data_IF_179899197723
#
_entry.id   IF_179899197723
#
_cell.length_a   1.000
_cell.length_b   1.000
_cell.length_c   1.000
_cell.angle_alpha   90.00
_cell.angle_beta   90.00
_cell.angle_gamma   90.00
#
_symmetry.space_group_name_H-M   'P 1'
#
loop_
_entity.id
_entity.type
_entity.pdbx_description
1 polymer ?
#
# COMPACT_ATOMS: atom_id res chain seq x y z
N UNK A 1 -44.12 6.77 -11.76
CA UNK A 1 -42.73 6.63 -12.17
C UNK A 1 -41.19 7.20 -12.35
N UNK A 2 -41.11 8.46 -12.36
CA UNK A 2 -39.93 8.91 -11.99
C UNK A 2 -39.39 8.94 -10.63
N UNK A 3 -40.52 9.24 -9.97
CA UNK A 3 -40.02 9.54 -8.32
C UNK A 3 -40.06 7.88 -7.59
N UNK A 4 -40.40 6.69 -8.13
CA UNK A 4 -40.55 5.63 -7.22
C UNK A 4 -39.11 5.11 -8.16
N UNK A 5 -38.64 5.41 -9.55
CA UNK A 5 -37.29 4.80 -9.66
C UNK A 5 -36.22 5.80 -9.23
N UNK A 6 -35.59 6.93 -8.75
CA UNK A 6 -35.10 7.72 -7.69
C UNK A 6 -34.96 7.39 -6.38
N UNK A 7 -36.05 6.84 -6.02
CA UNK A 7 -36.08 6.66 -4.46
C UNK A 7 -35.56 4.90 -4.57
N UNK A 8 -35.90 4.31 -5.54
CA UNK A 8 -35.47 2.51 -5.50
C UNK A 8 -33.90 2.71 -5.62
N UNK A 9 -33.07 3.84 -6.46
CA UNK A 9 -31.83 4.08 -6.67
C UNK A 9 -31.15 4.29 -5.64
N UNK A 10 -31.66 5.10 -4.53
CA UNK A 10 -31.46 5.67 -3.11
C UNK A 10 -31.71 4.52 -2.81
N UNK A 11 -32.49 4.01 -2.29
CA UNK A 11 -32.42 2.47 -1.65
C UNK A 11 -31.14 1.95 -1.84
N UNK A 12 -31.67 1.29 -3.05
CA UNK A 12 -30.06 0.22 -3.68
C UNK A 12 -29.00 1.03 -2.39
N UNK A 13 -28.43 2.63 -3.06
CA UNK A 13 -27.32 2.83 -2.67
C UNK A 13 -26.98 2.62 -1.12
N UNK A 14 -28.22 2.92 -0.06
CA UNK A 14 -28.14 2.97 0.96
C UNK A 14 -27.51 1.52 1.30
N UNK A 15 -28.62 0.61 1.07
CA UNK A 15 -28.13 -0.83 1.23
C UNK A 15 -26.56 -1.15 1.25
N UNK A 16 -25.92 -0.59 -0.12
CA UNK A 16 -24.55 -0.98 -0.27
C UNK A 16 -23.91 0.06 0.44
N UNK A 17 -24.32 1.33 1.14
CA UNK A 17 -23.01 2.22 1.99
C UNK A 17 -23.24 1.06 3.58
N UNK A 18 -24.25 0.27 3.96
CA UNK A 18 -24.35 -0.53 5.13
C UNK A 18 -23.36 -1.78 4.76
N UNK A 19 -22.41 -1.89 3.53
CA UNK A 19 -21.51 -3.20 3.25
C UNK A 19 -22.14 -4.65 3.69
N UNK A 20 -21.02 -5.12 5.01
CA UNK A 20 -21.46 -6.51 5.73
C UNK A 20 -22.49 -5.98 6.70
N UNK A 21 -22.35 -5.10 6.98
CA UNK A 21 -23.84 -5.14 8.19
C UNK A 21 -23.46 -4.01 9.29
N UNK A 22 -23.97 -3.72 10.87
CA UNK A 22 -23.88 -3.09 11.38
C UNK A 22 -22.99 -3.98 12.35
N UNK A 23 -22.94 -5.53 12.55
CA UNK A 23 -22.34 -6.51 13.50
C UNK A 23 -21.29 -6.77 12.62
N UNK A 24 -21.27 -7.23 11.61
CA UNK A 24 -19.53 -6.90 11.58
C UNK A 24 -18.76 -5.93 10.93
N UNK A 25 -19.58 -4.71 11.56
CA UNK A 25 -18.50 -3.20 11.56
C UNK A 25 -18.12 -3.37 12.63
N UNK A 26 -19.00 -3.72 13.32
CA UNK A 26 -18.49 -3.30 15.41
C UNK A 26 -16.92 -4.38 15.04
N UNK A 27 -17.46 -5.79 14.65
CA UNK A 27 -16.49 -6.73 14.96
C UNK A 27 -15.03 -6.21 14.37
N UNK A 28 -15.41 -5.29 13.15
CA UNK A 28 -13.98 -4.90 12.25
C UNK A 28 -13.29 -3.72 13.56
N UNK A 29 -14.21 -3.36 14.09
CA UNK A 29 -13.73 -1.81 15.52
C UNK A 29 -12.95 -2.68 16.05
N UNK A 30 -13.83 -3.70 16.96
CA UNK A 30 -13.18 -4.64 18.29
C UNK A 30 -11.66 -5.06 17.94
N UNK A 31 -11.12 -5.42 16.66
CA UNK A 31 -9.94 -5.69 15.79
C UNK A 31 -8.83 -4.73 15.91
N UNK A 32 -9.68 -3.42 16.14
CA UNK A 32 -8.69 -2.22 16.07
C UNK A 32 -8.68 -1.72 14.36
N UNK A 33 -9.90 -1.96 13.69
CA UNK A 33 -9.27 -1.62 12.18
C UNK A 33 -10.61 -1.24 11.77
N UNK A 34 -10.36 -0.12 10.78
CA UNK A 34 -11.47 0.75 10.29
C UNK A 34 -12.47 -0.10 9.03
N UNK A 35 -13.58 0.50 8.77
CA UNK A 35 -14.01 0.05 7.28
C UNK A 35 -13.46 0.56 6.16
N UNK A 36 -13.84 0.11 4.76
CA UNK A 36 -13.04 0.40 3.89
C UNK A 36 -13.77 1.76 3.53
N UNK A 37 -14.75 2.30 3.82
CA UNK A 37 -15.15 3.53 3.49
C UNK A 37 -14.85 4.51 4.13
N UNK A 38 -14.28 4.33 5.77
CA UNK A 38 -13.65 5.18 6.96
C UNK A 38 -12.08 5.15 6.28
N UNK A 39 -11.55 4.60 5.72
CA UNK A 39 -9.91 4.46 5.38
C UNK A 39 -9.77 5.22 3.98
N UNK A 40 -11.27 4.88 2.86
CA UNK A 40 -11.50 5.57 2.15
C UNK A 40 -10.89 7.54 2.37
N UNK A 41 -11.95 7.83 3.11
CA UNK A 41 -12.59 9.07 3.94
C UNK A 41 -11.53 9.56 4.33
N UNK A 42 -10.55 9.39 5.15
CA UNK A 42 -9.08 9.67 5.67
C UNK A 42 -7.85 9.93 4.75
N UNK A 43 -8.07 9.01 3.77
CA UNK A 43 -6.92 8.66 2.28
C UNK A 43 -7.37 10.20 1.63
N UNK A 44 -8.49 10.00 1.31
CA UNK A 44 -9.06 11.43 -0.20
C UNK A 44 -8.81 12.79 0.68
N UNK A 45 -9.06 13.56 -0.33
CA UNK A 45 -9.72 15.17 0.30
C UNK A 45 -11.27 15.00 0.47
N UNK A 46 -11.46 15.79 1.20
CA UNK A 46 -12.90 15.62 1.51
C UNK A 46 -14.13 15.91 0.55
N UNK A 47 -14.73 15.41 0.12
CA UNK A 47 -16.00 15.70 -1.03
C UNK A 47 -15.08 15.28 -2.20
N UNK A 48 -14.07 14.49 -2.64
CA UNK A 48 -13.30 14.58 -3.76
C UNK A 48 -13.58 12.69 -4.11
N UNK A 49 -13.62 12.15 -3.61
CA UNK A 49 -14.62 10.50 -3.79
C UNK A 49 -14.93 10.91 -4.89
N UNK A 50 -15.03 9.77 -6.09
CA UNK A 50 -16.20 9.30 -7.11
C UNK A 50 -16.10 7.95 -7.09
N UNK A 51 -17.04 6.99 -6.63
CA UNK A 51 -17.29 5.48 -6.60
C UNK A 51 -17.31 5.02 -7.94
N UNK A 52 -16.86 4.43 -8.30
CA UNK A 52 -17.10 3.68 -9.96
C UNK A 52 -17.55 2.27 -9.31
N UNK A 53 -18.63 1.74 -10.45
CA UNK A 53 -19.27 0.21 -10.33
C UNK A 53 -20.15 0.12 -9.09
N UNK A 54 -20.44 0.80 -8.38
CA UNK A 54 -20.73 0.23 -6.69
C UNK A 54 -22.15 -0.41 -6.85
N UNK A 55 -22.72 -0.45 -7.84
CA UNK A 55 -24.33 -1.35 -8.27
C UNK A 55 -23.44 -2.82 -8.76
N UNK A 56 -21.88 -2.76 -8.53
CA UNK A 56 -21.50 -4.40 -9.10
C UNK A 56 -22.11 -5.32 -8.11
N UNK A 57 -22.59 -6.51 -8.94
CA UNK A 57 -23.08 -7.87 -7.98
C UNK A 57 -22.25 -9.12 -8.73
N UNK A 58 -22.29 -10.06 -7.64
CA UNK A 58 -21.74 -11.28 -8.07
C UNK A 58 -22.64 -11.93 -8.72
N UNK A 59 -22.12 -12.81 -10.27
CA UNK A 59 -22.88 -13.62 -11.04
C UNK A 59 -23.01 -15.29 -10.42
N UNK A 60 -21.87 -15.70 -9.83
CA UNK A 60 -21.92 -17.37 -9.67
C UNK A 60 -22.65 -17.50 -8.26
N UNK A 61 -23.67 -18.73 -8.69
CA UNK A 61 -25.09 -19.29 -7.95
C UNK A 61 -24.37 -20.39 -7.09
N UNK A 62 -23.13 -21.33 -7.50
CA UNK A 62 -22.69 -22.55 -6.66
C UNK A 62 -22.49 -22.06 -5.40
N UNK A 63 -22.26 -23.33 -4.09
CA UNK A 63 -22.23 -23.12 -2.64
C UNK A 63 -23.20 -22.08 -1.85
N UNK A 64 -24.21 -22.18 -2.72
CA UNK A 64 -25.48 -20.97 -1.92
C UNK A 64 -25.07 -19.24 -2.16
N UNK A 65 -24.27 -18.78 -3.60
CA UNK A 65 -23.90 -17.52 -3.09
C UNK A 65 -25.48 -16.79 -3.67
N UNK A 66 -26.20 -17.39 -4.71
CA UNK A 66 -27.22 -16.47 -5.27
C UNK A 66 -28.17 -16.06 -3.84
N UNK A 67 -28.01 -16.74 -2.80
CA UNK A 67 -28.92 -16.28 -1.75
C UNK A 67 -28.05 -15.35 -0.58
N UNK A 68 -27.09 -15.26 -1.19
CA UNK A 68 -25.86 -14.26 -0.27
C UNK A 68 -26.35 -12.68 -0.44
N UNK A 69 -26.52 -11.90 0.05
CA UNK A 69 -25.96 -10.40 -0.05
C UNK A 69 -24.62 -10.28 -0.52
N UNK A 70 -23.75 -9.76 -1.61
CA UNK A 70 -22.37 -9.38 -0.87
C UNK A 70 -22.47 -7.98 -1.82
N UNK A 71 -22.61 -6.91 -0.81
CA UNK A 71 -22.84 -5.47 -1.88
C UNK A 71 -21.44 -5.04 -1.90
N UNK A 72 -21.61 -4.70 -3.08
CA UNK A 72 -20.11 -4.25 -3.98
C UNK A 72 -19.58 -5.30 -4.33
N UNK A 73 -19.79 -6.55 -4.12
CA UNK A 73 -18.86 -7.68 -4.26
C UNK A 73 -17.55 -7.65 -3.42
N UNK A 74 -18.29 -6.96 -2.70
CA UNK A 74 -16.91 -6.94 -1.13
C UNK A 74 -15.69 -5.68 -1.48
N UNK A 75 -15.43 -5.13 -2.95
CA UNK A 75 -15.10 -4.06 -2.84
C UNK A 75 -15.14 -2.66 -3.26
N UNK A 76 -14.97 -1.58 -2.95
CA UNK A 76 -15.27 0.14 -3.65
C UNK A 76 -13.85 -0.15 -4.32
N UNK A 77 -14.21 0.71 -5.32
CA UNK A 77 -13.26 1.26 -6.39
C UNK A 77 -13.37 2.97 -6.75
N UNK A 78 -12.38 3.53 -7.24
CA UNK A 78 -13.12 4.72 -8.04
C UNK A 78 -11.79 5.63 -7.89
N UNK A 79 -11.87 6.67 -7.88
CA UNK A 79 -11.07 7.99 -8.14
C UNK A 79 -11.47 8.91 -6.86
N UNK A 80 -10.21 9.78 -6.93
CA UNK A 80 -10.54 10.95 -5.86
C UNK A 80 -9.09 12.00 -5.70
N UNK A 81 -9.16 12.66 -4.60
CA UNK A 81 -7.49 13.26 -5.04
C UNK A 81 -6.88 13.28 -3.59
N UNK A 82 -5.57 13.55 -3.73
CA UNK A 82 -4.90 13.56 -2.31
C UNK A 82 -3.89 14.88 -2.57
N UNK A 83 -3.98 15.77 -1.73
CA UNK A 83 -3.61 17.26 -1.75
C UNK A 83 -4.00 17.96 -3.05
N UNK A 84 -4.67 17.29 -3.78
CA UNK A 84 -5.55 18.29 -5.02
C UNK A 84 -5.42 17.43 -6.42
N UNK A 85 -4.83 16.45 -5.81
CA UNK A 85 -3.67 15.67 -7.15
C UNK A 85 -4.26 14.31 -7.28
N UNK A 86 -4.78 14.09 -8.44
CA UNK A 86 -6.36 12.85 -8.66
C UNK A 86 -4.86 11.38 -8.33
N UNK A 87 -5.79 10.87 -8.06
CA UNK A 87 -5.98 9.38 -7.57
C UNK A 87 -6.33 8.01 -8.18
N UNK A 88 -6.61 7.13 -8.61
CA UNK A 88 -7.20 6.21 -8.46
C UNK A 88 -6.98 5.15 -7.02
N UNK A 89 -8.26 4.24 -6.35
CA UNK A 89 -8.10 3.25 -5.55
C UNK A 89 -8.97 2.54 -5.93
N UNK A 90 -8.84 1.30 -4.91
CA UNK A 90 -9.50 0.25 -3.99
C UNK A 90 -9.55 0.00 -2.77
N UNK A 91 -10.64 -0.42 -1.93
CA UNK A 91 -10.27 -0.60 -0.85
C UNK A 91 -11.59 -2.10 -0.69
N UNK A 92 -10.20 -2.98 -0.03
CA UNK A 92 -11.62 -4.64 0.16
C UNK A 92 -11.81 -4.04 1.28
N UNK A 93 -13.27 -4.71 1.45
CA UNK A 93 -14.37 -4.51 2.61
C UNK A 93 -14.50 -6.38 3.15
N UNK A 94 -13.25 -6.35 4.39
CA UNK A 94 -13.60 -7.62 4.96
C UNK A 94 -15.13 -7.85 5.81
N UNK A 95 -15.87 -7.19 5.85
CA UNK A 95 -17.14 -7.54 6.41
C UNK A 95 -17.75 -8.01 5.13
N UNK A 96 -17.61 -7.96 3.80
CA UNK A 96 -18.45 -8.44 2.67
C UNK A 96 -17.71 -9.74 2.55
N UNK A 97 -17.92 -10.82 3.09
CA UNK A 97 -17.34 -12.56 2.76
C UNK A 97 -16.05 -12.23 3.13
N UNK A 98 -15.47 -11.69 4.18
CA UNK A 98 -13.62 -11.62 4.53
C UNK A 98 -12.95 -11.01 3.28
N UNK A 99 -13.76 -9.84 2.82
CA UNK A 99 -13.06 -9.85 1.51
C UNK A 99 -12.81 -10.23 0.12
N UNK A 100 -13.05 -11.67 0.51
CA UNK A 100 -12.22 -12.83 -0.34
C UNK A 100 -12.73 -11.99 -1.85
N UNK A 101 -11.63 -12.56 -2.80
CA UNK A 101 -12.08 -11.93 -4.08
C UNK A 101 -12.47 -13.11 -4.54
N UNK A 102 -13.74 -12.68 -5.09
CA UNK A 102 -14.48 -13.13 -6.53
C UNK A 102 -14.00 -12.52 -7.93
N UNK A 103 -15.11 -13.26 -8.88
CA UNK A 103 -14.59 -12.85 -10.21
C UNK A 103 -14.99 -11.34 -10.44
N UNK A 104 -15.92 -10.96 -9.67
CA UNK A 104 -16.40 -9.58 -9.85
C UNK A 104 -15.97 -8.67 -9.07
N UNK A 105 -15.62 -9.22 -7.90
CA UNK A 105 -14.31 -8.51 -7.23
C UNK A 105 -12.83 -8.04 -7.93
N UNK A 106 -12.54 -8.83 -8.90
CA UNK A 106 -11.39 -9.01 -9.82
C UNK A 106 -11.98 -8.16 -10.74
N UNK A 107 -12.75 -8.21 -11.61
CA UNK A 107 -13.32 -6.94 -12.41
C UNK A 107 -13.00 -5.48 -12.17
N UNK A 108 -13.89 -5.34 -10.91
CA UNK A 108 -13.54 -3.84 -10.29
C UNK A 108 -12.85 -3.72 -9.82
N UNK A 109 -11.30 -4.26 -9.65
CA UNK A 109 -10.25 -3.74 -9.61
C UNK A 109 -9.31 -3.31 -11.00
N UNK A 110 -9.47 -4.45 -11.73
CA UNK A 110 -8.93 -4.64 -13.08
C UNK A 110 -9.47 -3.30 -13.64
N UNK A 111 -10.66 -3.32 -13.40
CA UNK A 111 -10.92 -2.17 -13.96
C UNK A 111 -10.53 -0.43 -13.71
N UNK A 112 -10.36 -0.44 -12.74
CA UNK A 112 -9.77 0.71 -11.91
C UNK A 112 -8.60 0.95 -12.48
N UNK A 113 -7.55 -0.15 -11.92
CA UNK A 113 -6.22 -0.36 -12.43
C UNK A 113 -5.91 0.31 -14.35
N UNK A 114 -6.89 -0.18 -14.91
CA UNK A 114 -7.32 0.44 -16.47
C UNK A 114 -7.26 1.53 -16.58
N UNK A 115 -8.56 2.15 -15.48
CA UNK A 115 -8.79 3.88 -15.32
C UNK A 115 -7.90 4.64 -15.11
N UNK A 116 -6.84 4.16 -14.24
CA UNK A 116 -5.47 4.75 -13.48
C UNK A 116 -4.47 4.78 -15.00
N UNK A 117 -4.29 4.11 -15.32
CA UNK A 117 -3.31 3.87 -16.68
C UNK A 117 -3.55 4.87 -17.74
N UNK A 118 -4.76 4.40 -18.10
CA UNK A 118 -5.52 5.14 -19.27
C UNK A 118 -5.37 7.12 -18.62
N UNK A 119 -5.53 7.38 -17.28
CA UNK A 119 -5.66 8.60 -16.89
C UNK A 119 -3.97 8.73 -16.80
N UNK A 120 -3.06 8.32 -16.47
CA UNK A 120 -1.97 8.71 -15.95
C UNK A 120 -1.38 8.93 -14.56
N UNK A 121 -2.75 8.07 -13.42
CA UNK A 121 -2.08 8.35 -11.85
C UNK A 121 -2.36 7.19 -10.99
N UNK A 122 -1.55 7.50 -10.10
CA UNK A 122 -1.64 6.67 -9.04
C UNK A 122 -2.53 5.60 -9.03
N UNK A 123 -2.12 4.52 -8.16
CA UNK A 123 -3.13 3.29 -8.14
C UNK A 123 -2.98 3.06 -6.97
N UNK A 124 -3.73 3.39 -5.42
CA UNK A 124 -3.46 2.82 -4.23
C UNK A 124 -4.95 1.72 -3.71
N UNK A 125 -4.07 0.22 -3.31
CA UNK A 125 -5.01 -0.61 -2.85
C UNK A 125 -5.06 -0.65 -1.36
N UNK A 126 -6.31 -1.04 -1.12
CA UNK A 126 -5.95 -0.87 0.57
C UNK A 126 -6.94 -2.20 1.06
N UNK A 127 -6.02 -3.44 1.16
CA UNK A 127 -6.02 -4.55 1.69
C UNK A 127 -6.46 -4.94 2.78
N UNK A 128 -7.93 -6.19 2.79
CA UNK A 128 -7.94 -6.69 4.14
C UNK A 128 -9.05 -7.76 3.22
N UNK A 129 -8.36 -8.76 2.89
CA UNK A 129 -8.80 -10.06 2.09
C UNK A 129 -8.25 -11.23 2.47
N UNK A 130 -9.49 -12.44 3.17
CA UNK A 130 -9.04 -13.67 3.08
C UNK A 130 -8.06 -14.17 2.05
N UNK A 131 -8.54 -13.81 0.79
CA UNK A 131 -7.68 -14.56 -0.30
C UNK A 131 -8.96 -14.76 -1.60
N UNK A 132 -8.57 -16.11 -1.79
CA UNK A 132 -9.70 -16.27 -3.55
C UNK A 132 -11.31 -16.20 -2.79
N UNK A 133 -12.25 -16.25 -3.00
CA UNK A 133 -13.36 -16.75 -2.72
C UNK A 133 -13.42 -17.78 -3.10
N UNK A 134 -13.32 -19.63 -2.44
CA UNK A 134 -13.29 -20.46 -3.03
C UNK A 134 -14.38 -20.92 -3.37
N UNK A 135 -15.55 -20.82 -3.20
CA UNK A 135 -16.94 -20.53 -3.76
C UNK A 135 -17.12 -20.67 -5.13
N UNK A 136 -16.39 -19.90 -5.96
CA UNK A 136 -16.21 -19.26 -7.22
C UNK A 136 -14.97 -19.60 -7.86
N UNK A 137 -14.23 -20.76 -7.36
CA UNK A 137 -13.20 -21.57 -7.87
C UNK A 137 -12.44 -20.70 -8.74
N UNK A 138 -12.19 -21.20 -10.35
CA UNK A 138 -11.60 -20.56 -11.19
C UNK A 138 -11.75 -19.56 -11.86
N UNK A 139 -13.13 -18.63 -11.50
CA UNK A 139 -13.33 -17.52 -11.90
C UNK A 139 -12.76 -16.53 -10.71
N UNK A 140 -12.82 -17.04 -9.35
CA UNK A 140 -11.84 -16.25 -8.25
C UNK A 140 -9.96 -15.81 -8.90
N UNK A 141 -9.86 -17.34 -9.46
CA UNK A 141 -7.98 -17.42 -10.01
C UNK A 141 -7.87 -16.60 -10.95
N UNK A 142 -8.79 -16.86 -12.19
CA UNK A 142 -8.59 -15.46 -13.22
C UNK A 142 -8.50 -14.56 -12.58
N UNK A 143 -9.51 -14.24 -11.78
CA UNK A 143 -9.57 -12.51 -11.23
C UNK A 143 -8.46 -12.17 -10.69
N UNK A 144 -7.64 -12.92 -9.65
CA UNK A 144 -6.40 -12.26 -9.66
C UNK A 144 -5.26 -12.30 -10.73
N UNK A 145 -5.82 -13.27 -12.28
CA UNK A 145 -4.52 -13.46 -13.13
C UNK A 145 -4.84 -11.51 -13.65
N UNK A 146 -5.91 -11.38 -13.93
CA UNK A 146 -6.12 -9.77 -14.60
C UNK A 146 -5.86 -8.53 -13.68
N UNK A 147 -5.90 -8.71 -12.37
CA UNK A 147 -4.94 -8.00 -11.13
C UNK A 147 -3.25 -8.33 -11.57
N UNK A 148 -2.86 -9.25 -11.29
CA UNK A 148 -1.28 -9.11 -11.83
C UNK A 148 -0.76 -9.31 -13.04
N UNK A 149 -1.89 -9.01 -14.16
CA UNK A 149 -0.85 -8.60 -15.39
C UNK A 149 -1.16 -7.11 -15.33
N UNK A 150 -2.20 -6.46 -14.92
CA UNK A 150 -2.45 -4.95 -14.65
C UNK A 150 -1.03 -4.64 -13.95
N UNK A 151 -1.00 -5.18 -12.94
CA UNK A 151 -0.05 -4.71 -11.63
C UNK A 151 1.19 -4.97 -12.85
N UNK A 152 1.53 -5.32 -13.60
CA UNK A 152 3.37 -5.99 -14.27
C UNK A 152 2.91 -4.82 -15.23
N UNK A 153 1.87 -4.89 -15.91
CA UNK A 153 1.71 -3.54 -17.78
C UNK A 153 2.14 -2.31 -16.48
N UNK A 154 1.37 -1.66 -15.46
CA UNK A 154 1.34 -0.39 -15.02
C UNK A 154 2.77 -0.47 -14.27
N UNK A 155 3.49 -1.24 -14.53
CA UNK A 155 5.18 -1.43 -13.66
C UNK A 155 5.87 0.12 -14.22
N UNK A 156 6.39 0.95 -13.48
CA UNK A 156 7.44 2.00 -14.11
C UNK A 156 6.29 3.08 -15.17
N UNK A 157 5.12 3.10 -15.01
CA UNK A 157 4.01 3.37 -15.65
C UNK A 157 3.24 4.76 -14.78
N UNK A 158 2.93 3.94 -13.65
CA UNK A 158 2.12 5.10 -12.73
C UNK A 158 2.53 4.22 -11.68
N UNK A 159 2.62 5.31 -10.30
CA UNK A 159 2.83 4.15 -9.39
C UNK A 159 2.16 3.59 -8.63
N UNK A 160 2.54 2.39 -7.90
CA UNK A 160 1.25 1.29 -7.49
C UNK A 160 1.50 1.52 -5.56
N UNK A 161 0.98 1.77 -4.95
CA UNK A 161 1.12 1.76 -3.39
C UNK A 161 0.45 0.80 -3.14
N UNK A 162 0.72 -0.27 -2.03
CA UNK A 162 -0.32 -1.41 -1.61
C UNK A 162 -0.13 -1.12 0.40
N UNK A 163 -1.59 -0.66 1.02
CA UNK A 163 -1.39 -0.92 2.21
C UNK A 163 -2.03 -1.90 2.88
N UNK A 164 -1.43 -2.95 3.71
CA UNK A 164 -2.13 -3.92 4.01
C UNK A 164 -2.72 -3.80 5.37
N UNK A 165 -3.74 -3.50 5.99
CA UNK A 165 -4.43 -3.43 7.13
C UNK A 165 -5.41 -4.64 7.64
N UNK A 166 -5.54 -5.90 6.90
CA UNK A 166 -5.89 -6.99 7.70
C UNK A 166 -5.26 -7.99 7.11
N UNK A 167 -5.90 -9.36 6.88
CA UNK A 167 -5.39 -10.26 6.28
C UNK A 167 -5.22 -10.03 4.47
N UNK A 168 -3.69 -10.79 4.03
CA UNK A 168 -3.48 -11.21 2.71
C UNK A 168 -3.13 -12.07 2.54
N UNK A 169 -3.99 -13.37 1.97
CA UNK A 169 -3.17 -14.58 1.89
C UNK A 169 -3.30 -14.98 0.83
N UNK A 170 -2.76 -15.94 0.19
CA UNK A 170 -2.61 -16.90 -0.61
C UNK A 170 -2.52 -15.71 -2.04
N UNK A 171 -2.93 -16.18 -2.51
CA UNK A 171 -2.53 -15.52 -4.19
C UNK A 171 -2.93 -13.86 -3.63
N UNK A 172 -3.27 -13.66 -2.96
CA UNK A 172 -3.69 -12.18 -2.98
C UNK A 172 -2.27 -11.28 -2.59
N UNK A 173 -1.47 -11.97 -2.16
CA UNK A 173 0.01 -10.99 -1.74
C UNK A 173 0.49 -10.91 -3.06
N UNK A 174 0.55 -11.92 -4.42
CA UNK A 174 1.68 -11.07 -5.36
C UNK A 174 1.12 -10.03 -5.76
N UNK A 175 0.27 -9.61 -5.73
CA UNK A 175 -0.56 -8.03 -6.33
C UNK A 175 0.18 -7.15 -5.49
N UNK A 176 0.53 -6.59 -4.63
CA UNK A 176 1.20 -5.90 -3.47
C UNK A 176 2.38 -6.09 -4.04
N UNK A 177 3.18 -7.35 -4.03
CA UNK A 177 4.20 -7.78 -4.06
C UNK A 177 5.07 -7.27 -5.77
N UNK A 178 4.10 -7.21 -6.69
CA UNK A 178 4.69 -6.75 -8.01
C UNK A 178 4.56 -5.05 -8.28
N UNK A 179 3.59 -4.22 -7.52
CA UNK A 179 4.03 -3.26 -7.03
C UNK A 179 5.06 -2.13 -6.42
N UNK A 180 5.07 -0.74 -6.57
CA UNK A 180 5.92 -0.44 -5.94
C UNK A 180 6.79 -0.16 -4.49
N UNK A 181 5.20 -0.26 -3.59
CA UNK A 181 5.88 0.01 -1.99
C UNK A 181 4.13 -0.34 -1.50
N UNK A 182 4.90 -1.27 -0.25
CA UNK A 182 4.25 -2.06 0.93
C UNK A 182 4.27 -1.29 2.04
N UNK A 183 3.13 -0.64 2.62
CA UNK A 183 3.07 -0.54 3.83
C UNK A 183 1.85 -1.20 4.69
N UNK A 184 2.69 -2.09 5.71
CA UNK A 184 1.05 -2.37 6.67
C UNK A 184 1.02 -2.34 7.75
N UNK A 185 0.47 -1.77 8.16
CA UNK A 185 -0.03 -1.77 9.98
C UNK A 185 0.66 -2.71 11.06
N UNK A 186 1.18 -2.27 12.31
CA UNK A 186 1.36 -3.04 13.18
C UNK A 186 -0.20 -3.75 14.05
N UNK A 187 -0.87 -3.56 13.42
CA UNK A 187 -2.25 -4.68 13.92
C UNK A 187 -2.24 -5.52 13.96
N UNK A 188 -2.19 -6.44 14.84
CA UNK A 188 -2.18 -7.87 15.28
C UNK A 188 -2.78 -8.80 14.55
N UNK A 189 -3.95 -8.32 13.67
CA UNK A 189 -5.07 -8.38 12.60
C UNK A 189 -4.50 -7.98 11.20
N UNK A 190 -3.22 -7.83 11.15
CA UNK A 190 -2.59 -7.15 10.09
C UNK A 190 -1.60 -8.46 9.19
N UNK A 191 -1.18 -9.02 8.17
CA UNK A 191 -0.52 -10.35 7.71
C UNK A 191 -0.53 -10.43 6.41
N UNK A 192 0.29 -10.60 6.02
CA UNK A 192 0.43 -11.58 4.51
C UNK A 192 1.70 -12.59 4.47
N UNK A 193 1.25 -13.98 3.71
CA UNK A 193 1.57 -14.91 3.75
C UNK A 193 1.21 -15.65 2.15
N UNK A 194 1.96 -16.62 1.68
CA UNK A 194 1.28 -17.39 0.62
C UNK A 194 0.94 -18.68 0.99
N UNK A 195 1.23 -18.81 2.34
CA UNK A 195 0.51 -20.44 2.15
C UNK A 195 0.44 -20.50 4.28
N UNK A 196 -0.69 -20.50 5.05
CA UNK A 196 -1.37 -19.99 5.98
C UNK A 196 -0.57 -21.40 6.91
N UNK A 197 -0.86 -20.65 8.06
CA UNK A 197 0.06 -21.40 9.85
C UNK A 197 -0.51 -23.05 9.67
N UNK A 198 -1.91 -22.85 9.48
CA UNK A 198 -2.81 -24.44 9.43
C UNK A 198 -1.82 -25.51 8.16
N UNK A 199 -1.52 -25.03 6.70
CA UNK A 199 -1.25 -25.93 6.21
C UNK A 199 0.18 -26.26 6.72
N UNK A 200 1.46 -25.40 6.84
CA UNK A 200 2.56 -25.57 7.61
C UNK A 200 2.90 -26.33 8.62
N UNK A 201 2.06 -26.18 9.94
CA UNK A 201 1.30 -27.37 10.81
C UNK A 201 1.75 -28.75 10.26
N UNK A 202 0.26 -28.89 9.40
CA UNK A 202 0.46 -30.36 8.77
C UNK A 202 1.27 -31.15 7.86
N UNK A 203 2.12 -29.90 7.26
CA UNK A 203 3.20 -30.19 6.40
C UNK A 203 4.08 -30.44 7.08
N UNK A 204 5.00 -29.60 7.87
CA UNK A 204 5.89 -29.68 8.09
C UNK A 204 6.32 -29.80 9.83
N UNK A 205 4.98 -29.62 10.56
CA UNK A 205 5.02 -30.35 12.00
C UNK A 205 5.21 -28.82 12.64
N UNK A 206 5.68 -28.10 12.13
CA UNK A 206 5.89 -26.29 12.55
C UNK A 206 4.76 -25.38 13.39
N UNK A 207 4.92 -25.05 14.81
CA UNK A 207 3.37 -24.09 15.27
C UNK A 207 3.69 -22.79 15.15
N UNK A 208 3.17 -21.61 14.34
CA UNK A 208 3.25 -20.80 13.95
C UNK A 208 1.77 -19.78 14.44
N UNK A 209 2.35 -18.35 14.95
CA UNK A 209 0.53 -18.17 14.40
C UNK A 209 0.32 -17.19 13.29
N UNK A 210 -0.71 -16.79 12.60
CA UNK A 210 -0.69 -16.16 11.69
C UNK A 210 0.16 -14.44 11.67
N UNK A 211 0.22 -13.81 12.48
CA UNK A 211 0.88 -12.59 13.07
C UNK A 211 2.74 -13.04 13.13
N UNK A 212 3.08 -13.51 13.67
CA UNK A 212 4.56 -14.34 14.01
C UNK A 212 4.95 -14.61 12.36
N UNK A 213 4.25 -15.61 11.36
CA UNK A 213 4.51 -15.59 10.10
C UNK A 213 4.84 -14.92 9.12
N UNK A 214 3.63 -13.43 9.42
CA UNK A 214 3.28 -13.00 8.21
C UNK A 214 2.98 -11.03 8.68
N UNK A 215 3.37 -10.99 9.99
CA UNK A 215 2.85 -9.67 10.41
C UNK A 215 4.35 -8.96 9.79
N UNK A 216 3.86 -7.41 10.26
CA UNK A 216 5.02 -6.86 9.50
C UNK A 216 6.39 -6.93 10.18
N UNK A 217 6.38 -7.11 11.21
CA UNK A 217 7.85 -7.46 11.46
C UNK A 217 8.97 -8.77 10.42
N UNK A 218 7.79 -9.86 10.31
CA UNK A 218 8.36 -10.90 9.23
C UNK A 218 8.76 -9.91 8.00
N UNK A 219 8.16 -9.10 7.89
CA UNK A 219 8.08 -8.46 6.39
C UNK A 219 8.80 -7.46 6.43
N UNK A 220 8.87 -6.32 7.54
CA UNK A 220 9.83 -5.18 7.76
C UNK A 220 11.61 -5.12 7.99
N UNK A 221 11.16 -6.23 8.92
CA UNK A 221 12.86 -6.75 9.61
C UNK A 221 13.20 -8.01 8.66
N UNK A 222 13.04 -8.90 8.53
CA UNK A 222 13.66 -10.33 7.95
C UNK A 222 13.37 -10.44 6.52
N UNK A 223 12.35 -10.59 5.75
CA UNK A 223 11.84 -10.54 4.13
C UNK A 223 12.14 -9.45 3.53
N UNK A 224 12.09 -8.46 3.97
CA UNK A 224 11.99 -7.31 3.06
C UNK A 224 10.48 -7.07 2.22
N UNK A 225 9.49 -7.55 2.54
CA UNK A 225 8.54 -7.30 1.66
C UNK A 225 8.15 -6.20 2.24
N UNK A 226 7.96 -5.85 3.16
CA UNK A 226 7.40 -4.23 3.48
C UNK A 226 7.98 -2.97 3.79
N UNK A 227 8.03 -2.24 3.04
CA UNK A 227 8.78 -0.52 2.84
C UNK A 227 8.25 0.29 4.14
N UNK A 228 6.69 0.41 4.58
CA UNK A 228 7.10 1.13 5.56
C UNK A 228 5.52 0.68 6.56
N UNK A 229 6.11 1.09 7.66
CA UNK A 229 5.87 0.32 8.55
C UNK A 229 4.57 1.52 9.39
N UNK A 230 3.25 1.52 9.58
CA UNK A 230 2.36 2.31 10.30
C UNK A 230 2.10 1.75 11.34
N UNK A 231 1.73 2.45 12.71
CA UNK A 231 1.17 2.21 13.98
C UNK A 231 -0.42 1.57 13.65
N UNK A 232 -1.04 2.22 13.01
CA UNK A 232 -2.43 1.63 12.62
C UNK A 232 -3.02 2.41 11.47
N UNK A 233 -4.31 2.28 11.39
CA UNK A 233 -4.68 2.80 9.95
C UNK A 233 -5.12 4.19 9.90
N UNK A 234 -4.71 5.05 10.65
CA UNK A 234 -4.60 6.15 10.09
C UNK A 234 -3.26 6.87 10.10
N UNK A 235 -2.40 6.45 10.55
CA UNK A 235 -1.30 6.64 10.24
C UNK A 235 -0.88 6.21 9.01
N UNK A 236 -1.44 4.79 8.41
CA UNK A 236 -1.04 4.02 7.09
C UNK A 236 -1.42 5.37 6.19
N UNK A 237 -2.50 5.77 6.56
CA UNK A 237 -3.28 6.73 5.05
C UNK A 237 -2.13 8.23 5.15
N UNK A 238 -1.66 8.41 6.42
CA UNK A 238 -0.55 9.64 6.73
C UNK A 238 0.57 9.34 5.53
N UNK A 239 0.95 8.16 5.93
CA UNK A 239 2.17 7.81 5.27
C UNK A 239 1.86 7.81 3.44
N UNK A 240 0.69 6.90 3.21
CA UNK A 240 0.69 7.23 1.77
C UNK A 240 0.73 8.11 1.22
N UNK A 241 -0.23 9.70 1.90
CA UNK A 241 0.05 11.11 1.50
C UNK A 241 1.46 11.40 1.22
N UNK A 242 2.19 11.46 2.19
CA UNK A 242 3.85 11.83 2.53
C UNK A 242 4.61 10.73 1.55
N UNK A 243 4.57 9.39 1.18
CA UNK A 243 5.04 9.54 -0.10
C UNK A 243 4.32 10.05 -1.24
N UNK A 244 3.14 10.28 -1.62
CA UNK A 244 2.66 10.94 -2.55
C UNK A 244 3.48 11.68 -2.53
N UNK A 245 3.52 12.86 -1.86
CA UNK A 245 3.92 14.23 -1.96
C UNK A 245 5.31 14.00 -2.83
N UNK A 246 5.99 13.05 -3.02
CA UNK A 246 7.59 12.70 -3.15
C UNK A 246 7.49 12.21 -4.36
N UNK A 247 6.17 11.60 -5.18
CA UNK A 247 6.10 11.03 -6.46
C UNK A 247 5.28 11.59 -7.73
N UNK A 248 6.13 11.70 -8.38
CA UNK A 248 5.04 12.11 -10.28
C UNK A 248 3.86 11.26 -10.22
N UNK A 249 3.21 12.37 -10.57
CA UNK A 249 1.73 11.29 -11.24
C UNK A 249 1.78 10.13 -11.68
N UNK A 250 2.59 9.82 -12.62
CA UNK A 250 3.46 9.32 -13.92
C UNK A 250 4.37 9.08 -14.51
N UNK A 251 5.07 8.51 -15.16
CA UNK A 251 6.70 8.49 -15.92
C UNK A 251 6.64 9.71 -16.94
N UNK A 252 5.98 10.05 -17.20
CA UNK A 252 6.27 11.23 -18.05
C UNK A 252 6.19 12.58 -17.58
N UNK A 253 6.16 12.80 -16.15
CA UNK A 253 6.05 13.88 -15.33
C UNK A 253 7.17 13.64 -14.17
N UNK A 254 7.77 14.88 -14.65
CA UNK A 254 8.65 14.83 -12.94
C UNK A 254 8.34 15.05 -11.45
N UNK A 255 8.74 14.51 -10.90
CA UNK A 255 8.19 14.82 -9.39
C UNK A 255 7.80 16.37 -8.89
N UNK A 256 6.85 16.30 -8.28
CA UNK A 256 6.00 17.57 -7.93
C UNK A 256 7.35 18.69 -6.99
N UNK A 257 7.54 19.53 -7.38
CA UNK A 257 8.03 20.93 -7.17
C UNK A 257 7.34 21.34 -5.63
N UNK A 258 7.66 21.57 -4.65
CA UNK A 258 7.25 22.07 -3.20
C UNK A 258 8.28 23.29 -2.73
N UNK A 259 7.54 24.27 -2.15
CA UNK A 259 8.37 25.68 -1.49
C UNK A 259 8.41 25.22 -0.31
N UNK A 260 9.67 24.67 -0.03
CA UNK A 260 10.34 24.12 1.24
C UNK A 260 10.77 25.35 2.30
N UNK A 261 10.60 26.55 2.05
CA UNK A 261 11.71 27.17 2.82
C UNK A 261 12.72 27.58 3.67
N UNK A 262 13.42 26.58 3.00
CA UNK A 262 14.88 26.56 3.29
C UNK A 262 15.93 26.55 2.45
N UNK A 263 16.71 27.53 2.91
CA UNK A 263 17.69 27.95 1.72
C UNK A 263 18.91 27.24 1.38
N UNK A 264 18.55 27.25 0.01
CA UNK A 264 19.43 26.43 -0.67
C UNK A 264 20.76 26.62 -0.61
N UNK A 265 21.37 27.51 -0.07
CA UNK A 265 22.81 28.01 0.10
C UNK A 265 22.87 27.50 1.63
N UNK A 266 22.03 27.12 2.82
CA UNK A 266 22.23 27.06 3.84
C UNK A 266 23.19 26.04 4.21
N UNK A 267 24.40 26.65 4.96
CA UNK A 267 25.88 26.01 5.49
C UNK A 267 25.41 25.44 6.40
N UNK A 268 26.02 23.93 6.52
CA UNK A 268 25.51 23.33 7.77
C UNK A 268 27.16 22.82 8.62
N UNK A 269 27.59 23.92 9.70
CA UNK A 269 28.89 23.37 10.25
C UNK A 269 28.45 22.04 11.46
N UNK A 270 27.36 21.84 11.11
CA UNK A 270 27.26 20.08 12.25
C UNK A 270 27.65 19.35 11.20
N UNK A 271 27.98 19.73 10.23
CA UNK A 271 28.28 18.15 9.62
C UNK A 271 29.72 17.64 9.53
N UNK A 272 30.90 18.53 10.16
CA UNK A 272 31.97 18.68 10.71
C UNK A 272 31.89 17.65 12.53
N UNK A 273 30.88 17.91 13.34
CA UNK A 273 31.09 17.04 13.59
C UNK A 273 30.17 15.68 14.07
N UNK A 274 29.69 15.46 12.65
CA UNK A 274 29.03 14.09 12.64
C UNK A 274 30.26 13.15 12.39
N UNK A 275 30.93 13.21 11.23
CA UNK A 275 31.42 12.28 11.18
C UNK A 275 33.02 12.24 11.74
N UNK A 276 33.28 11.66 12.53
CA UNK A 276 34.55 10.78 13.54
C UNK A 276 36.06 11.38 12.70
N UNK A 277 36.97 11.82 13.52
CA UNK A 277 38.39 11.80 13.28
C UNK A 277 38.87 10.41 13.22
N UNK A 278 38.50 9.60 14.45
CA UNK A 278 38.86 7.82 14.20
C UNK A 278 38.07 7.36 13.07
N UNK A 279 38.62 6.75 11.83
CA UNK A 279 38.50 6.00 11.02
C UNK A 279 37.75 4.93 11.85
N UNK A 280 37.79 4.25 12.92
CA UNK A 280 37.23 3.08 13.44
C UNK A 280 36.18 2.98 14.16
N UNK A 281 35.84 4.72 14.31
CA UNK A 281 34.62 4.85 14.90
C UNK A 281 33.39 5.01 14.21
N UNK A 282 32.27 4.60 14.21
CA UNK A 282 31.07 4.31 13.48
C UNK A 282 30.23 5.80 13.40
N UNK A 283 29.99 5.83 12.72
CA UNK A 283 28.32 6.94 12.74
C UNK A 283 27.27 7.09 12.23
N UNK A 284 26.15 7.45 12.61
CA UNK A 284 24.66 7.20 11.53
C UNK A 284 24.60 8.06 10.62
N UNK A 285 24.88 7.53 9.27
CA UNK A 285 24.63 8.33 8.19
C UNK A 285 22.99 8.96 8.07
N UNK A 286 21.96 9.06 8.88
CA UNK A 286 20.47 9.48 9.06
C UNK A 286 20.86 10.88 9.33
N UNK A 287 22.24 11.70 10.35
CA UNK A 287 22.09 12.46 10.59
C UNK A 287 22.98 13.46 9.66
N UNK A 288 23.71 13.02 8.99
CA UNK A 288 24.62 13.53 7.66
C UNK A 288 23.10 13.74 6.64
N UNK A 289 22.08 13.13 6.39
CA UNK A 289 20.88 13.11 5.28
C UNK A 289 20.07 14.15 5.63
N UNK A 290 19.90 13.67 7.21
CA UNK A 290 18.63 14.88 8.01
C UNK A 290 19.77 16.38 7.84
N UNK A 291 20.99 16.30 7.92
CA UNK A 291 21.27 17.68 7.75
C UNK A 291 21.44 18.48 6.62
N UNK A 292 21.32 17.80 4.95
CA UNK A 292 22.02 18.30 3.72
C UNK A 292 20.60 18.72 3.20
N UNK A 293 19.63 18.08 3.81
CA UNK A 293 18.23 18.01 3.01
C UNK A 293 17.33 19.06 3.76
N UNK A 294 16.30 19.48 2.72
CA UNK A 294 15.19 20.46 3.19
C UNK A 294 14.77 20.39 4.53
N UNK A 295 14.77 20.77 5.46
CA UNK A 295 13.80 20.79 6.30
C UNK A 295 14.16 19.89 7.08
N UNK A 296 15.18 19.52 7.42
CA UNK A 296 15.81 17.98 8.24
C UNK A 296 14.90 16.98 7.65
N UNK A 297 13.93 16.65 6.80
CA UNK A 297 12.72 15.85 6.42
C UNK A 297 13.45 14.68 5.44
N UNK A 298 13.44 13.34 5.93
CA UNK A 298 13.89 12.63 5.04
C UNK A 298 12.81 11.26 5.35
N UNK A 299 12.03 11.05 4.42
CA UNK A 299 11.10 9.33 4.32
C UNK A 299 11.89 8.77 4.23
N UNK A 300 12.60 7.99 5.10
CA UNK A 300 13.19 6.49 4.81
C UNK A 300 11.95 5.34 4.60
N UNK A 301 12.90 4.39 3.48
CA UNK A 301 12.17 3.66 3.11
C UNK A 301 12.79 2.03 3.30
N UNK A 302 11.93 0.86 3.93
CA UNK A 302 12.78 0.37 4.36
C UNK A 302 13.98 0.19 5.67
N UNK A 303 13.15 1.07 6.40
CA UNK A 303 13.92 1.31 7.76
C UNK A 303 14.74 0.08 8.67
N UNK A 304 14.19 -0.77 8.69
CA UNK A 304 13.96 -2.01 9.40
C UNK A 304 14.70 -2.79 8.87
N UNK A 305 14.49 -2.93 7.61
CA UNK A 305 15.88 -4.27 6.75
C UNK A 305 16.81 -3.46 5.94
N UNK A 306 17.80 -4.49 6.08
CA UNK A 306 19.07 -4.53 5.54
C UNK A 306 19.81 -2.74 6.29
N UNK A 307 19.96 -2.92 7.67
CA UNK A 307 20.38 -1.43 7.87
C UNK A 307 21.87 -0.93 7.67
N UNK A 308 22.08 -1.47 7.24
CA UNK A 308 23.68 -1.28 6.30
C UNK A 308 23.66 -0.46 5.37
N UNK A 309 22.77 -0.03 4.81
CA UNK A 309 21.89 0.61 3.59
C UNK A 309 20.90 1.48 3.60
N UNK A 310 21.11 2.62 3.53
CA UNK A 310 19.76 4.03 3.98
C UNK A 310 19.28 4.18 2.47
N UNK A 311 17.91 4.13 2.45
CA UNK A 311 16.92 4.51 1.06
C UNK A 311 15.94 5.55 1.70
N UNK A 312 15.97 6.33 0.30
CA UNK A 312 14.51 7.23 1.26
C UNK A 312 14.49 8.95 0.52
N UNK A 313 13.24 9.25 0.32
CA UNK A 313 12.89 10.35 -0.50
C UNK A 313 13.53 11.58 0.61
N UNK A 314 13.83 12.58 -0.13
CA UNK A 314 14.06 13.67 0.32
C UNK A 314 13.84 14.89 -0.71
N UNK A 315 13.49 16.46 0.17
CA UNK A 315 13.77 17.35 -1.17
C UNK A 315 14.82 18.19 -0.87
N UNK A 316 15.42 18.60 -1.97
CA UNK A 316 16.33 19.39 -2.18
C UNK A 316 16.10 20.97 -3.08
N UNK A 317 15.89 22.03 -2.36
CA UNK A 317 15.49 22.94 -3.55
C UNK A 317 14.25 23.10 -3.53
N UNK A 318 13.30 22.37 -2.82
CA UNK A 318 11.77 22.02 -3.19
C UNK A 318 11.68 21.02 -4.27
N UNK A 319 13.05 20.66 -4.91
CA UNK A 319 12.58 18.74 -5.64
C UNK A 319 12.69 18.00 -5.13
N UNK A 320 11.93 16.96 -4.89
CA UNK A 320 12.31 15.31 -4.97
C UNK A 320 13.65 14.88 -5.54
N UNK A 321 14.24 14.01 -4.48
CA UNK A 321 15.49 13.77 -4.49
C UNK A 321 15.44 12.17 -3.72
N UNK A 322 15.67 10.81 -4.52
CA UNK A 322 16.55 9.41 -4.13
C UNK A 322 17.71 9.63 -3.29
N UNK A 323 17.79 9.63 -1.75
CA UNK A 323 19.26 8.88 -0.98
C UNK A 323 19.65 7.62 -1.06
N UNK A 324 20.91 6.98 -1.41
CA UNK A 324 20.75 5.99 -1.48
C UNK A 324 22.46 6.07 -0.03
N UNK A 325 22.77 5.77 0.46
CA UNK A 325 23.99 5.84 1.88
C UNK A 325 24.00 4.22 2.52
N UNK A 326 25.12 4.60 2.49
CA UNK A 326 26.11 3.08 3.00
C UNK A 326 26.11 3.64 4.47
N UNK A 327 25.50 2.64 6.12
CA UNK A 327 25.44 3.27 7.20
C UNK A 327 26.85 2.21 7.89
N UNK A 328 27.85 3.06 7.95
CA UNK A 328 28.83 2.66 9.08
C UNK A 328 28.57 2.13 9.98
N UNK A 329 27.33 2.31 10.94
CA UNK A 329 26.83 2.13 12.53
C UNK A 329 25.85 0.57 12.49
N UNK A 330 26.07 0.35 10.97
CA UNK A 330 25.77 -1.15 10.87
C UNK A 330 26.70 -1.98 9.37
N UNK A 331 27.50 -2.91 10.15
CA UNK A 331 28.52 -3.89 9.25
C UNK A 331 29.55 -2.85 8.48
N UNK A 332 29.66 -1.83 9.58
CA UNK A 332 30.84 -1.08 8.70
C UNK A 332 30.17 -0.55 7.35
N UNK A 333 28.88 -0.41 6.83
CA UNK A 333 28.39 0.10 5.61
C UNK A 333 28.97 -1.15 4.55
N UNK A 334 29.26 -1.94 4.80
CA UNK A 334 29.69 -3.04 3.99
C UNK A 334 28.01 -3.47 3.52
N UNK A 335 27.80 -3.72 2.19
CA UNK A 335 27.04 -4.08 1.02
C UNK A 335 27.20 -5.84 0.85
N UNK A 336 25.82 -6.47 0.92
CA UNK A 336 25.26 -7.71 1.28
C UNK A 336 24.22 -7.99 0.35
N UNK A 337 23.70 -8.86 0.29
CA UNK A 337 22.50 -9.71 -0.37
C UNK A 337 21.46 -8.56 -0.35
N UNK A 338 21.15 -8.83 0.92
CA UNK A 338 19.62 -7.65 1.28
C UNK A 338 20.28 -6.38 0.64
N UNK A 339 21.21 -5.64 1.28
CA UNK A 339 21.41 -3.91 0.61
C UNK A 339 21.29 -4.09 -0.50
N UNK A 340 21.43 -4.92 -1.24
CA UNK A 340 21.98 -4.88 -2.94
C UNK A 340 20.36 -5.04 -3.00
N UNK A 341 19.77 -5.57 -2.75
CA UNK A 341 18.42 -6.11 -3.05
C UNK A 341 17.80 -4.64 -2.93
N UNK A 342 17.77 -4.31 -1.86
CA UNK A 342 17.14 -2.95 -1.17
C UNK A 342 17.24 -1.65 -1.90
N UNK A 343 18.69 -1.18 -2.68
CA UNK A 343 19.60 -0.50 -3.11
C UNK A 343 18.86 -0.54 -4.65
N UNK A 344 18.97 -2.10 -5.26
CA UNK A 344 18.82 -2.18 -6.70
C UNK A 344 17.31 -1.52 -7.04
N UNK A 345 15.97 -2.41 -6.00
CA UNK A 345 14.87 -1.85 -6.43
C UNK A 345 14.36 -0.09 -6.12
N UNK A 346 15.05 0.00 -5.30
CA UNK A 346 15.06 1.85 -5.06
C UNK A 346 15.78 2.01 -5.72
N UNK A 347 16.59 2.64 -6.37
CA UNK A 347 17.51 3.03 -7.56
C UNK A 347 16.43 3.12 -9.07
N UNK A 348 16.42 1.72 -9.47
CA UNK A 348 15.34 1.58 -10.53
C UNK A 348 13.71 2.25 -10.42
N UNK A 349 12.95 2.21 -9.09
CA UNK A 349 11.86 2.49 -8.75
C UNK A 349 12.30 4.45 -9.22
N UNK A 350 13.70 5.02 -8.52
CA UNK A 350 13.06 6.39 -8.64
C UNK A 350 13.90 6.68 -10.52
N UNK A 351 14.42 5.81 -10.97
CA UNK A 351 14.83 6.49 -12.50
C UNK A 351 14.02 6.27 -13.39
N UNK A 352 12.70 5.15 -13.19
CA UNK A 352 11.28 4.94 -14.11
C UNK A 352 10.67 5.86 -13.54
N UNK A 353 10.32 6.97 -12.71
CA UNK A 353 9.68 8.14 -12.26
C UNK A 353 10.42 9.65 -12.00
N UNK A 354 11.28 9.30 -12.73
CA UNK A 354 12.17 10.46 -13.27
C UNK A 354 12.81 11.50 -11.83
N UNK A 355 12.99 10.72 -10.83
CA UNK A 355 13.61 11.20 -9.66
C UNK A 355 15.19 11.02 -9.58
N UNK A 356 16.13 11.94 -9.00
CA UNK A 356 17.44 12.22 -9.35
C UNK A 356 17.65 11.44 -8.34
#
# INVERSE_FOLDING_TARGET
>A
MKKELIEEVYNRRENILQMGGKERIERQYKQGKLTARERLELLLDPGSFVELNPFVEKRNIDFGLDKMNLPADGVITGYGAIDGRPVAVFAQDFTVMGGSLGEMHGFKIAYIMDFAMKMGIPVIGLNDSGGARIQEGVDALKGYGDIFYRNTLASGVIPQISVIMGPCAGGAVYSPAIGDFIIMTKNPNCYMFITGPQVIKTVTGEEVTPFDLGGWQAHAVRSGNCHLVAEDDVDAMRLVRKLLSYLPLNNMEDPPIVESGDDPARVTPELYSIIPDDPQKPYDVRDVIRTIVDNNEFLEIHEHFAPNAIVGFARMDGRSVGIVANNPKHFAGCLDIDSSDKIARFVRFCDSFNIP
#
